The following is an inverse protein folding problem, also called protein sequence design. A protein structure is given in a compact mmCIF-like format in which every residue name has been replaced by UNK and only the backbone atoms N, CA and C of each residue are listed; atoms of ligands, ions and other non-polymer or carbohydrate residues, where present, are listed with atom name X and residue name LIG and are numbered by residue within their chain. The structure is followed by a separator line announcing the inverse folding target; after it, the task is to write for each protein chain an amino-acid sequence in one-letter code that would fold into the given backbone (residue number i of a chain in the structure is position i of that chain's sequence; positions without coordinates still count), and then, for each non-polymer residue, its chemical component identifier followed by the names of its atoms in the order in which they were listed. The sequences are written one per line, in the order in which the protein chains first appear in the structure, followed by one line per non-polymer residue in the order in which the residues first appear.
data_IF_898138377202
#
_entry.id   IF_898138377202
#
_cell.length_a   1.000
_cell.length_b   1.000
_cell.length_c   1.000
_cell.angle_alpha   90.00
_cell.angle_beta   90.00
_cell.angle_gamma   90.00
#
_symmetry.space_group_name_H-M   'P 1'
#
loop_
_entity.id
_entity.type
_entity.pdbx_description
1 polymer ?
#
# COMPACT_ATOMS: atom_id res chain seq x y z
N UNK A 1 11.74 14.47 6.14
CA UNK A 1 12.61 13.93 5.25
C UNK A 1 11.57 13.71 3.62
N UNK A 2 11.35 14.57 2.89
CA UNK A 2 10.56 14.37 1.51
C UNK A 2 10.51 12.58 0.88
N UNK A 3 9.44 12.26 0.22
CA UNK A 3 9.31 11.41 -0.04
C UNK A 3 10.55 11.09 -1.61
N UNK A 4 10.79 12.40 -2.07
CA UNK A 4 11.80 12.11 -3.35
C UNK A 4 12.93 12.04 -2.64
N UNK A 5 13.46 12.43 -1.39
CA UNK A 5 14.50 11.88 -0.88
C UNK A 5 14.20 10.52 -0.32
N UNK A 6 13.36 9.61 -0.09
CA UNK A 6 13.56 8.46 0.29
C UNK A 6 13.80 7.82 -1.03
N UNK A 7 13.26 8.03 -2.04
CA UNK A 7 13.79 7.39 -3.42
C UNK A 7 14.88 7.70 -3.54
N UNK A 8 15.30 8.86 -3.93
CA UNK A 8 17.10 9.47 -3.86
C UNK A 8 17.56 8.78 -3.57
N UNK A 9 17.60 8.40 -2.00
CA UNK A 9 18.22 7.73 -1.14
C UNK A 9 18.15 6.13 -1.74
N UNK A 10 17.17 5.80 -1.65
CA UNK A 10 17.15 4.07 -2.31
C UNK A 10 17.82 3.93 -3.42
N UNK A 11 17.44 4.74 -4.30
CA UNK A 11 18.12 4.87 -5.77
C UNK A 11 19.76 4.68 -5.66
N UNK A 12 20.32 5.44 -5.34
CA UNK A 12 21.56 6.08 -4.69
C UNK A 12 22.28 4.84 -4.47
N UNK A 13 21.76 4.41 -3.21
CA UNK A 13 21.81 2.73 -2.76
C UNK A 13 21.84 1.60 -3.59
N UNK A 14 20.94 1.39 -4.55
CA UNK A 14 20.69 0.48 -5.70
C UNK A 14 21.60 0.49 -6.27
N UNK A 15 22.19 1.62 -6.46
CA UNK A 15 23.46 1.80 -8.05
C UNK A 15 24.23 1.35 -6.89
N UNK A 16 24.73 1.38 -6.38
CA UNK A 16 26.12 0.92 -5.12
C UNK A 16 26.01 -0.76 -4.44
N UNK A 17 25.49 -1.34 -5.44
CA UNK A 17 25.19 -2.87 -4.83
C UNK A 17 25.53 -3.80 -3.50
N UNK A 18 25.20 -4.01 -2.72
CA UNK A 18 25.84 -5.15 -1.68
C UNK A 18 24.94 -6.58 -2.07
N UNK A 19 24.16 -6.49 -2.93
CA UNK A 19 23.23 -7.44 -3.52
C UNK A 19 23.48 -7.66 -5.18
N UNK A 20 23.01 -9.14 -5.80
CA UNK A 20 22.65 -8.99 -7.14
C UNK A 20 21.26 -7.88 -7.55
N UNK A 21 21.65 -6.41 -8.29
CA UNK A 21 21.13 -5.62 -8.39
C UNK A 21 21.04 -5.23 -10.15
N UNK A 22 19.97 -5.40 -10.59
CA UNK A 22 19.91 -4.27 -12.12
C UNK A 22 19.23 -3.09 -11.48
N UNK A 23 19.70 -2.27 -12.32
CA UNK A 23 19.06 -0.57 -12.40
C UNK A 23 19.06 -0.11 -13.86
N UNK A 24 17.97 0.65 -13.96
CA UNK A 24 17.20 1.27 -15.06
C UNK A 24 16.50 2.17 -14.57
N UNK A 25 16.89 3.59 -15.53
CA UNK A 25 16.30 4.84 -15.73
C UNK A 25 15.68 5.21 -16.89
N UNK A 26 14.18 5.60 -16.98
CA UNK A 26 13.48 6.02 -18.19
C UNK A 26 12.92 7.09 -18.09
N UNK A 27 13.10 7.84 -18.84
CA UNK A 27 12.39 9.48 -19.06
C UNK A 27 10.98 9.02 -20.06
N UNK A 28 9.72 9.36 -19.65
CA UNK A 28 8.98 9.08 -20.51
C UNK A 28 7.85 10.40 -20.66
N UNK A 29 7.92 11.19 -21.17
CA UNK A 29 7.06 12.68 -21.15
C UNK A 29 7.95 13.51 -19.77
N UNK A 30 6.73 13.98 -18.60
CA UNK A 30 6.98 14.26 -17.71
C UNK A 30 7.24 12.89 -16.24
N UNK A 31 7.26 11.83 -17.22
CA UNK A 31 7.52 10.53 -16.03
C UNK A 31 9.20 10.56 -15.83
N UNK A 32 9.66 10.27 -14.92
CA UNK A 32 10.96 9.68 -14.57
C UNK A 32 10.59 8.55 -13.66
N UNK A 33 10.76 7.24 -14.52
CA UNK A 33 10.64 6.21 -14.38
C UNK A 33 11.97 5.37 -13.77
N UNK A 34 12.17 4.99 -12.33
CA UNK A 34 13.25 4.15 -11.92
C UNK A 34 12.69 2.82 -11.61
N UNK A 35 13.60 2.29 -12.42
CA UNK A 35 13.67 0.72 -12.34
C UNK A 35 15.11 -0.03 -11.47
N UNK A 36 14.08 -1.05 -10.63
CA UNK A 36 15.61 -1.66 -9.42
C UNK A 36 14.67 -2.92 -9.20
N UNK A 37 15.71 -4.19 -9.72
CA UNK A 37 15.28 -5.39 -9.63
C UNK A 37 16.15 -5.78 -8.91
N UNK A 38 16.15 -6.62 -7.67
CA UNK A 38 16.90 -6.78 -6.10
C UNK A 38 16.92 -8.50 -6.14
N UNK A 39 17.76 -9.18 -6.52
CA UNK A 39 17.64 -10.82 -5.60
C UNK A 39 18.41 -10.71 -4.35
N UNK A 40 17.60 -11.28 -3.41
CA UNK A 40 18.22 -11.66 -2.00
C UNK A 40 18.79 -12.59 -1.65
N UNK A 41 19.17 -13.66 -2.98
CA UNK A 41 18.87 -15.13 -2.95
C UNK A 41 18.00 -15.98 -2.36
N UNK A 42 16.87 -15.14 -1.46
CA UNK A 42 15.68 -16.00 -1.20
C UNK A 42 14.33 -15.55 -1.84
N UNK A 43 14.89 -14.41 -2.43
CA UNK A 43 13.15 -13.68 -3.12
C UNK A 43 14.01 -13.23 -4.01
N UNK A 44 13.34 -12.77 -5.62
CA UNK A 44 13.42 -11.77 -6.42
C UNK A 44 12.26 -10.06 -6.16
N UNK A 45 12.90 -8.79 -5.98
CA UNK A 45 12.38 -7.83 -5.66
C UNK A 45 11.91 -6.76 -7.23
N UNK A 46 11.04 -6.65 -7.88
CA UNK A 46 11.00 -5.62 -8.70
C UNK A 46 10.46 -4.12 -7.78
N UNK A 47 10.98 -2.99 -8.36
CA UNK A 47 10.50 -1.63 -8.34
C UNK A 47 10.46 -0.79 -9.06
N UNK A 48 9.28 -0.32 -9.44
CA UNK A 48 9.38 1.02 -10.57
C UNK A 48 8.69 1.94 -9.45
N UNK A 49 9.61 2.95 -9.58
CA UNK A 49 9.46 4.18 -8.58
C UNK A 49 9.28 5.16 -9.83
N UNK A 50 7.63 5.55 -9.58
CA UNK A 50 7.67 7.16 -10.54
C UNK A 50 7.45 8.70 -9.96
N UNK A 51 8.35 9.06 -10.66
CA UNK A 51 8.18 10.73 -10.07
C UNK A 51 7.16 11.13 -11.44
N UNK A 52 6.55 11.97 -11.68
CA UNK A 52 5.53 12.80 -11.87
C UNK A 52 5.83 14.63 -12.22
N UNK A 53 6.75 15.08 -13.17
CA UNK A 53 7.05 16.17 -12.99
C UNK A 53 8.14 16.41 -11.87
N UNK A 54 8.59 15.55 -11.17
CA UNK A 54 9.83 15.61 -10.30
C UNK A 54 9.29 14.92 -8.77
N UNK A 55 8.10 15.02 -8.57
CA UNK A 55 7.55 15.11 -7.50
C UNK A 55 6.41 13.19 -7.30
N UNK A 56 7.08 12.53 -6.31
CA UNK A 56 6.48 11.17 -5.83
C UNK A 56 4.86 10.98 -6.34
N UNK A 57 4.69 10.03 -7.11
CA UNK A 57 3.44 10.14 -8.54
C UNK A 57 2.85 8.40 -8.03
N UNK A 58 3.99 7.48 -8.07
CA UNK A 58 3.64 6.18 -7.17
C UNK A 58 4.67 5.32 -7.71
N UNK A 59 4.58 4.06 -7.03
CA UNK A 59 5.48 2.92 -6.53
C UNK A 59 4.86 1.73 -7.10
N UNK A 60 5.19 1.00 -7.95
CA UNK A 60 4.57 -0.26 -8.40
C UNK A 60 5.67 -1.65 -7.40
N UNK A 61 5.75 -2.62 -7.24
CA UNK A 61 6.16 -3.38 -6.61
C UNK A 61 5.96 -4.78 -6.90
N UNK A 62 6.45 -5.37 -7.52
CA UNK A 62 6.31 -7.26 -7.15
C UNK A 62 7.69 -7.75 -6.28
N UNK A 63 7.14 -8.73 -5.74
CA UNK A 63 7.91 -9.51 -4.95
C UNK A 63 7.54 -11.08 -5.15
N UNK A 64 8.41 -11.71 -5.62
CA UNK A 64 8.13 -13.20 -5.41
C UNK A 64 8.34 -13.90 -3.75
N UNK A 65 7.62 -14.82 -3.10
CA UNK A 65 7.53 -15.18 -2.23
C UNK A 65 8.35 -16.99 -2.09
N UNK A 66 8.30 -17.28 -3.31
CA UNK A 66 8.84 -18.61 -3.32
C UNK A 66 7.42 -19.59 -3.45
N UNK A 67 7.74 -21.02 -3.95
CA UNK A 67 6.75 -21.41 -3.96
C UNK A 67 5.36 -21.10 -5.06
N UNK A 68 5.44 -20.12 -6.06
CA UNK A 68 4.55 -19.33 -6.62
C UNK A 68 3.64 -18.64 -6.38
N UNK A 69 3.88 -18.24 -5.03
CA UNK A 69 3.12 -17.23 -4.42
C UNK A 69 3.75 -16.04 -4.70
N UNK A 70 3.02 -15.27 -5.35
CA UNK A 70 3.93 -13.20 -5.68
C UNK A 70 2.61 -12.42 -4.77
N UNK A 71 3.12 -11.15 -4.77
CA UNK A 71 2.62 -10.04 -4.25
C UNK A 71 2.74 -9.09 -5.04
N UNK A 72 1.51 -8.55 -5.70
CA UNK A 72 1.73 -7.43 -6.47
C UNK A 72 1.30 -5.82 -5.60
N UNK A 73 2.14 -4.83 -5.36
CA UNK A 73 1.90 -3.71 -4.87
C UNK A 73 1.85 -2.37 -5.35
N UNK A 74 0.94 -1.17 -5.45
CA UNK A 74 1.02 -0.34 -6.07
C UNK A 74 0.47 0.38 -4.58
N UNK A 75 1.59 1.51 -4.68
CA UNK A 75 1.34 2.74 -3.71
C UNK A 75 1.41 3.90 -4.41
N UNK A 76 0.48 5.14 -4.70
CA UNK A 76 -0.17 6.16 -5.07
C UNK A 76 0.23 7.48 -3.98
N UNK A 77 0.74 8.39 -4.36
CA UNK A 77 1.28 9.47 -3.13
C UNK A 77 0.17 11.07 -4.05
N UNK A 78 -0.66 11.48 -3.12
CA UNK A 78 -1.99 12.64 -3.53
C UNK A 78 -1.79 13.61 -2.27
N UNK A 79 -1.18 14.74 -2.49
CA UNK A 79 -1.36 16.22 -1.28
C UNK A 79 -1.41 15.34 -0.01
N UNK A 80 -0.14 14.92 0.05
CA UNK A 80 0.32 13.84 1.30
C UNK A 80 -0.56 13.29 1.91
N UNK A 81 -1.42 12.62 1.05
CA UNK A 81 -2.27 10.91 1.72
C UNK A 81 -1.10 10.25 0.90
N UNK A 82 -1.30 9.08 1.48
CA UNK A 82 -0.34 7.45 0.43
C UNK A 82 -1.37 6.30 0.79
N UNK A 83 -1.88 6.22 -0.60
CA UNK A 83 -2.59 4.97 -0.78
C UNK A 83 -2.39 3.61 -1.29
N UNK A 84 -2.09 2.60 -0.45
CA UNK A 84 -1.46 1.60 -0.94
C UNK A 84 -2.67 0.26 -1.33
N UNK A 85 -2.57 -0.36 -2.77
CA UNK A 85 -2.85 -1.95 -2.75
C UNK A 85 -1.65 -2.95 -3.07
N UNK A 86 -1.92 -4.02 -2.11
CA UNK A 86 -1.38 -5.15 -2.10
C UNK A 86 -1.82 -6.28 -2.26
N UNK A 87 -1.42 -7.21 -3.37
CA UNK A 87 -2.54 -8.27 -3.68
C UNK A 87 -1.52 -9.16 -3.64
N UNK A 88 -2.23 -10.70 -3.00
CA UNK A 88 -1.53 -11.73 -2.59
C UNK A 88 -1.98 -12.79 -4.14
N UNK A 89 -0.93 -13.18 -4.70
CA UNK A 89 -1.44 -14.42 -5.85
C UNK A 89 -0.67 -15.68 -6.12
N UNK A 90 -1.34 -16.59 -6.94
CA UNK A 90 -0.82 -17.79 -7.10
C UNK A 90 -1.31 -18.28 -8.71
N UNK A 91 -0.39 -17.58 -9.90
CA UNK A 91 -0.66 -17.11 -11.44
C UNK A 91 -1.89 -16.22 -10.88
N UNK A 92 -2.76 -16.18 -11.58
CA UNK A 92 -4.08 -15.10 -11.78
C UNK A 92 -5.12 -14.83 -10.94
N UNK A 93 -5.25 -16.31 -9.61
CA UNK A 93 -5.71 -16.15 -8.17
C UNK A 93 -5.72 -15.35 -6.98
N UNK A 94 -6.12 -14.46 -7.09
CA UNK A 94 -5.71 -13.47 -5.74
C UNK A 94 -6.42 -14.07 -4.61
N UNK A 95 -5.68 -14.25 -3.45
CA UNK A 95 -6.07 -15.05 -2.09
C UNK A 95 -5.46 -14.16 -1.59
N UNK A 96 -5.52 -13.22 -1.23
CA UNK A 96 -5.84 -12.20 -0.08
C UNK A 96 -5.68 -10.49 -0.83
N UNK A 97 -5.81 -9.71 -0.25
CA UNK A 97 -6.09 -8.30 -0.46
C UNK A 97 -5.27 -7.34 0.81
N UNK A 98 -4.64 -6.19 0.82
CA UNK A 98 -4.35 -5.56 2.10
C UNK A 98 -4.49 -4.16 1.31
N UNK A 99 -5.54 -3.11 1.77
CA UNK A 99 -5.14 -1.88 1.58
C UNK A 99 -4.85 -0.94 2.94
N UNK A 100 -3.72 -0.02 2.61
CA UNK A 100 -3.54 0.98 3.46
C UNK A 100 -3.63 2.42 3.08
N UNK A 101 -3.53 3.00 4.15
CA UNK A 101 -3.67 4.35 4.21
C UNK A 101 -2.98 5.20 5.14
N UNK A 102 -1.73 6.04 4.67
CA UNK A 102 -0.63 6.95 5.68
C UNK A 102 -0.45 8.46 5.11
N UNK A 103 0.64 9.04 5.35
CA UNK A 103 0.77 10.29 5.03
C UNK A 103 2.35 10.46 4.86
N UNK A 104 2.73 11.20 4.03
CA UNK A 104 4.11 10.99 3.50
C UNK A 104 5.35 11.11 4.39
N UNK A 105 4.76 12.04 5.56
CA UNK A 105 5.74 12.19 6.63
C UNK A 105 5.81 11.56 7.52
N UNK A 106 4.64 10.08 7.87
CA UNK A 106 5.27 8.76 8.20
C UNK A 106 5.71 8.09 7.54
N UNK A 107 6.32 8.47 6.18
CA UNK A 107 7.16 7.09 5.51
C UNK A 107 8.35 7.07 6.08
N UNK A 108 9.25 6.22 6.35
CA UNK A 108 10.69 6.29 6.61
C UNK A 108 11.73 5.02 5.67
N UNK A 109 13.01 5.43 5.56
CA UNK A 109 13.31 4.68 5.05
C UNK A 109 13.75 2.94 5.50
N UNK A 110 13.64 2.35 4.65
CA UNK A 110 13.47 0.77 5.24
C UNK A 110 14.84 0.62 5.54
N UNK A 111 14.84 0.04 7.25
CA UNK A 111 16.11 -0.23 7.86
C UNK A 111 16.70 -1.23 7.17
N UNK A 112 16.02 -2.48 6.67
CA UNK A 112 17.14 -3.83 5.54
C UNK A 112 17.34 -3.21 4.47
N UNK A 113 17.28 -1.81 3.82
CA UNK A 113 17.36 -1.44 2.92
C UNK A 113 16.99 -2.18 1.91
N UNK A 114 15.78 -2.70 1.72
CA UNK A 114 15.09 -3.67 0.75
C UNK A 114 14.39 -3.03 -0.16
N UNK A 115 13.45 -1.52 0.76
CA UNK A 115 12.25 -0.93 -0.02
C UNK A 115 12.83 0.06 0.01
N UNK A 116 12.01 0.78 -0.99
CA UNK A 116 12.42 2.71 -1.38
C UNK A 116 12.14 3.46 -0.05
N UNK A 117 11.02 2.62 0.95
CA UNK A 117 10.44 3.18 1.94
C UNK A 117 9.65 1.94 2.66
N UNK A 118 9.58 2.38 4.15
CA UNK A 118 8.49 1.64 4.83
C UNK A 118 7.27 2.42 5.53
N UNK A 119 6.15 2.26 5.68
CA UNK A 119 5.04 2.45 6.65
C UNK A 119 5.66 2.59 8.16
N UNK A 120 5.98 3.89 8.64
CA UNK A 120 6.92 4.61 9.98
C UNK A 120 5.64 4.48 10.91
N UNK A 121 4.24 4.96 10.32
CA UNK A 121 2.97 5.13 10.82
C UNK A 121 2.13 4.56 9.91
N UNK A 122 0.78 4.19 9.90
CA UNK A 122 0.13 4.19 9.24
C UNK A 122 -1.62 4.51 9.74
N UNK A 123 -2.36 5.64 9.03
CA UNK A 123 -3.58 5.67 9.99
C UNK A 123 -4.71 4.45 9.69
N UNK A 124 -4.76 3.99 8.75
CA UNK A 124 -5.19 2.60 8.63
C UNK A 124 -4.62 1.49 7.92
N UNK A 125 -4.68 0.17 8.51
CA UNK A 125 -4.57 -1.13 7.34
C UNK A 125 -5.90 -2.37 7.23
N UNK A 126 -6.10 -2.55 6.22
CA UNK A 126 -7.08 -3.66 6.08
C UNK A 126 -6.64 -4.73 5.42
N UNK A 127 -7.19 -5.51 5.81
CA UNK A 127 -7.01 -7.19 5.53
C UNK A 127 -8.42 -7.62 5.08
N UNK A 128 -8.20 -8.21 3.28
CA UNK A 128 -9.38 -8.80 2.63
C UNK A 128 -8.85 -10.44 2.73
N UNK A 129 -9.54 -11.46 2.59
CA UNK A 129 -9.12 -13.17 2.28
C UNK A 129 -10.19 -13.80 1.54
N UNK A 130 -9.97 -14.36 0.40
CA UNK A 130 -10.85 -14.80 -0.43
C UNK A 130 -11.50 -15.83 0.43
N UNK A 131 -13.12 -15.76 0.43
CA UNK A 131 -13.57 -16.78 1.32
C UNK A 131 -15.83 -16.48 0.27
N UNK A 132 -15.78 -17.51 0.62
CA UNK A 132 -17.29 -17.93 -0.17
C UNK A 132 -17.29 -16.83 -1.79
N UNK A 133 -16.26 -17.14 -2.32
CA UNK A 133 -16.26 -16.56 -4.00
C UNK A 133 -15.94 -15.46 -4.20
N UNK A 134 -15.69 -14.55 -2.98
CA UNK A 134 -15.75 -13.22 -2.90
C UNK A 134 -14.26 -12.85 -1.78
N UNK A 135 -14.01 -11.58 -2.09
CA UNK A 135 -12.75 -11.14 -1.40
C UNK A 135 -13.47 -10.08 0.06
N UNK A 136 -13.20 -10.98 1.21
CA UNK A 136 -14.12 -10.17 2.30
C UNK A 136 -13.33 -9.66 3.23
N UNK A 137 -13.34 -8.70 4.08
CA UNK A 137 -12.66 -7.72 5.02
C UNK A 137 -12.47 -9.15 5.91
N UNK A 138 -11.05 -9.54 6.40
CA UNK A 138 -10.61 -10.18 7.66
C UNK A 138 -10.38 -9.87 8.39
N UNK A 139 -9.73 -7.95 8.53
CA UNK A 139 -8.91 -7.56 9.39
C UNK A 139 -9.01 -6.00 9.61
N UNK A 140 -8.96 -4.82 10.62
CA UNK A 140 -9.14 -3.50 10.13
C UNK A 140 -8.31 -3.03 11.79
N UNK A 141 -7.32 -2.49 11.28
CA UNK A 141 -6.46 -2.39 12.41
C UNK A 141 -5.93 -0.48 12.08
N UNK A 142 -6.30 0.27 12.97
CA UNK A 142 -5.72 1.70 13.57
C UNK A 142 -4.21 2.20 13.99
N UNK A 143 -4.45 3.07 13.27
CA UNK A 143 -2.78 4.02 14.15
C UNK A 143 -1.71 3.10 14.15
N UNK A 144 -1.54 2.30 13.15
CA UNK A 144 -0.09 1.74 13.11
C UNK A 144 1.21 2.10 13.22
N UNK A 145 2.51 1.82 14.93
CA UNK A 145 3.44 2.18 14.34
C UNK A 145 4.27 1.59 14.53
N UNK A 146 5.39 1.59 13.96
CA UNK A 146 6.61 1.02 13.61
C UNK A 146 7.40 0.47 14.81
N UNK A 147 7.77 2.09 15.16
CA UNK A 147 8.84 2.24 16.20
C UNK A 147 8.11 1.58 17.42
N UNK A 148 7.00 1.75 18.23
CA UNK A 148 6.46 1.18 19.65
C UNK A 148 5.81 0.20 18.99
N UNK A 149 5.50 -0.55 17.90
CA UNK A 149 4.47 -1.81 17.75
C UNK A 149 3.14 -1.66 18.14
N UNK A 150 2.73 -0.62 18.15
CA UNK A 150 1.08 0.38 18.65
C UNK A 150 0.24 0.26 17.15
N UNK A 151 -0.97 -0.18 17.58
CA UNK A 151 -2.15 -0.71 16.78
C UNK A 151 -3.59 -0.20 17.82
N UNK A 152 -4.56 -0.01 16.94
CA UNK A 152 -5.72 -0.24 17.67
C UNK A 152 -6.19 -1.12 16.59
N UNK A 153 -6.75 -3.02 17.11
CA UNK A 153 -7.43 -3.09 16.48
C UNK A 153 -9.01 -2.96 16.74
N UNK A 154 -9.70 -3.01 15.04
CA UNK A 154 -11.45 -2.58 15.13
C UNK A 154 -11.99 -3.95 14.70
N UNK A 155 -11.17 -4.85 13.48
CA UNK A 155 -11.62 -6.06 13.56
C UNK A 155 -10.18 -6.82 13.63
N UNK A 156 -9.84 -8.18 14.22
CA UNK A 156 -8.97 -8.84 14.55
C UNK A 156 -9.13 -10.15 15.10
N UNK A 157 -8.36 -11.10 15.24
CA UNK A 157 -8.69 -12.66 16.02
C UNK A 157 -9.46 -12.09 17.41
N UNK A 158 -10.52 -12.99 18.07
CA UNK A 158 -11.08 -12.19 18.54
C UNK A 158 -11.65 -11.04 19.16
N UNK A 159 -11.18 -9.97 18.53
CA UNK A 159 -11.92 -8.63 18.28
C UNK A 159 -12.72 -8.34 17.10
N UNK A 160 -13.78 -7.35 17.26
CA UNK A 160 -15.23 -7.10 16.21
C UNK A 160 -15.67 -6.29 17.06
N UNK A 161 -15.77 -4.63 16.96
CA UNK A 161 -16.04 -3.45 16.71
C UNK A 161 -16.83 -3.08 16.08
N UNK A 162 -18.06 -2.88 16.45
CA UNK A 162 -18.93 -2.21 15.18
C UNK A 162 -18.51 -1.07 15.18
N UNK A 163 -18.08 0.01 16.46
CA UNK A 163 -17.84 1.15 16.50
C UNK A 163 -16.99 1.50 17.79
N UNK A 164 -15.52 2.23 17.25
CA UNK A 164 -14.66 2.64 18.33
C UNK A 164 -14.17 4.27 17.92
N UNK A 165 -13.58 5.16 18.97
CA UNK A 165 -12.78 6.39 19.04
C UNK A 165 -11.59 5.94 19.80
N UNK A 166 -10.69 6.19 19.02
CA UNK A 166 -9.02 6.32 19.54
C UNK A 166 -8.28 7.96 19.21
N UNK A 167 -7.52 7.86 19.96
CA UNK A 167 -6.49 9.00 19.58
C UNK A 167 -5.31 8.38 20.11
N UNK A 168 -4.20 8.57 19.29
CA UNK A 168 -2.58 8.53 19.15
C UNK A 168 -2.04 9.47 18.76
N UNK A 169 -1.10 9.83 19.07
CA UNK A 169 -0.30 11.12 18.84
C UNK A 169 -0.40 11.92 18.24
N UNK A 170 -1.52 12.74 19.09
CA UNK A 170 -2.50 13.87 18.75
C UNK A 170 -3.59 13.36 17.43
N UNK A 171 -3.63 12.58 16.49
CA UNK A 171 -4.32 12.15 15.73
C UNK A 171 -5.82 11.53 16.45
N UNK A 172 -7.00 11.87 15.91
CA UNK A 172 -8.04 11.53 16.39
C UNK A 172 -8.90 10.45 15.06
N UNK A 173 -9.44 9.09 15.73
CA UNK A 173 -10.29 8.59 14.76
C UNK A 173 -10.96 7.69 15.20
N UNK A 174 -12.42 7.81 14.14
CA UNK A 174 -13.43 7.30 15.03
C UNK A 174 -14.24 6.29 13.55
N UNK A 175 -14.36 5.36 14.23
CA UNK A 175 -14.71 4.48 13.12
C UNK A 175 -15.57 3.68 13.43
N UNK A 176 -16.59 3.41 12.59
CA UNK A 176 -17.70 2.19 12.10
C UNK A 176 -18.07 1.26 11.12
N UNK A 177 -18.15 -0.04 11.56
CA UNK A 177 -17.88 -0.62 10.88
C UNK A 177 -19.21 -2.26 10.69
N UNK A 178 -19.63 -1.47 9.76
CA UNK A 178 -21.25 -2.19 9.35
C UNK A 178 -20.90 -3.26 7.86
N UNK A 179 -21.94 -2.89 7.01
CA UNK A 179 -21.87 -2.99 6.00
C UNK A 179 -20.70 -2.24 4.96
N UNK A 180 -20.01 -1.28 5.32
CA UNK A 180 -19.23 -0.69 4.89
C UNK A 180 -17.51 -0.32 6.17
N UNK A 181 -16.63 0.04 5.86
CA UNK A 181 -15.79 0.29 6.80
C UNK A 181 -16.07 2.17 7.06
N UNK A 182 -16.05 2.56 7.66
CA UNK A 182 -16.17 4.26 7.66
C UNK A 182 -15.66 4.90 8.78
N UNK A 183 -14.47 5.42 8.60
CA UNK A 183 -13.38 6.37 9.15
C UNK A 183 -13.23 7.32 9.27
N UNK A 184 -13.62 8.05 10.07
CA UNK A 184 -12.85 9.50 10.15
C UNK A 184 -12.04 9.89 10.91
N UNK A 185 -11.26 10.69 9.97
CA UNK A 185 -9.56 11.01 11.08
C UNK A 185 -9.76 12.53 11.08
N UNK A 186 -9.16 12.73 12.58
CA UNK A 186 -9.34 14.04 13.24
C UNK A 186 -7.97 14.81 12.93
N UNK A 187 -7.35 15.91 12.56
CA UNK A 187 -6.46 16.84 12.62
C UNK A 187 -6.36 17.71 11.31
N UNK A 188 -4.99 18.05 11.55
CA UNK A 188 -4.94 19.42 10.34
C UNK A 188 -5.49 18.79 9.28
N UNK A 189 -6.09 17.66 8.68
CA UNK A 189 -5.93 17.47 7.51
C UNK A 189 -7.40 16.22 8.20
N UNK A 190 -8.25 17.08 8.28
CA UNK A 190 -9.69 15.93 8.46
C UNK A 190 -10.52 15.32 7.36
N UNK A 191 -10.34 14.21 7.74
CA UNK A 191 -10.90 13.05 6.51
C UNK A 191 -11.78 12.03 6.59
N UNK A 192 -12.87 11.77 5.78
CA UNK A 192 -13.21 10.55 5.45
C UNK A 192 -12.73 9.48 4.79
N UNK A 193 -12.99 8.16 4.71
CA UNK A 193 -12.79 7.07 4.37
C UNK A 193 -14.17 6.20 4.55
N UNK A 194 -14.41 5.70 3.30
CA UNK A 194 -15.87 4.66 3.57
C UNK A 194 -15.47 3.99 2.45
N UNK A 195 -14.78 2.57 2.83
CA UNK A 195 -14.43 1.73 1.82
C UNK A 195 -15.56 0.48 2.15
N UNK A 196 -15.66 -0.28 1.09
CA UNK A 196 -16.36 -1.71 1.63
C UNK A 196 -16.00 -2.76 2.06
N UNK A 197 -16.53 -3.10 2.58
CA UNK A 197 -15.92 -4.83 3.25
C UNK A 197 -16.29 -6.00 2.52
N UNK A 198 -16.72 -6.32 1.16
CA UNK A 198 -16.66 -6.86 0.43
C UNK A 198 -16.25 -6.76 -1.07
N UNK A 199 -15.31 -7.37 -1.50
CA UNK A 199 -15.53 -6.86 -3.08
C UNK A 199 -15.76 -8.73 -4.07
N UNK A 200 -16.36 -8.51 -5.22
CA UNK A 200 -16.53 -9.75 -6.00
C UNK A 200 -15.57 -10.28 -6.55
N UNK A 201 -15.64 -11.23 -7.52
CA UNK A 201 -14.17 -12.02 -7.63
C UNK A 201 -14.18 -11.32 -9.27
N UNK A 202 -14.84 -10.32 -9.80
CA UNK A 202 -14.97 -10.21 -11.10
C UNK A 202 -13.82 -8.27 -10.59
N UNK A 203 -14.36 -7.78 -9.41
CA UNK A 203 -13.67 -6.76 -9.00
C UNK A 203 -12.14 -7.21 -8.56
N UNK A 204 -11.92 -8.21 -8.09
CA UNK A 204 -10.67 -8.64 -7.78
C UNK A 204 -9.61 -8.78 -8.97
N UNK A 205 -10.38 -9.40 -9.97
CA UNK A 205 -9.89 -9.93 -11.12
C UNK A 205 -9.61 -8.23 -11.85
N UNK A 206 -10.35 -7.53 -11.31
CA UNK A 206 -10.10 -6.15 -12.39
C UNK A 206 -8.55 -5.14 -11.48
N UNK A 207 -8.54 -5.34 -10.02
CA UNK A 207 -7.46 -5.00 -9.09
C UNK A 207 -5.83 -5.37 -9.86
N UNK A 208 -6.07 -6.87 -10.19
CA UNK A 208 -5.05 -7.43 -10.50
C UNK A 208 -4.59 -7.28 -11.63
N UNK A 209 -5.67 -6.85 -12.57
CA UNK A 209 -5.13 -6.44 -14.21
C UNK A 209 -4.90 -4.92 -13.94
N UNK A 210 -5.34 -4.57 -12.98
CA UNK A 210 -4.74 -3.10 -12.89
C UNK A 210 -3.45 -2.87 -12.84
N UNK A 211 -3.02 -3.68 -11.30
CA UNK A 211 -2.09 -3.73 -11.08
C UNK A 211 -0.82 -4.44 -11.39
N UNK A 212 -0.60 -5.49 -12.78
CA UNK A 212 -0.49 -6.36 -13.87
C UNK A 212 0.06 -5.28 -15.14
N UNK A 213 -0.91 -4.45 -15.65
CA UNK A 213 -0.82 -4.46 -17.16
C UNK A 213 -0.40 -2.79 -17.17
N UNK A 214 0.09 -2.39 -15.55
CA UNK A 214 0.67 -0.44 -16.21
C UNK A 214 -0.05 0.14 -16.00
N UNK A 215 -1.58 0.30 -15.80
CA UNK A 215 -2.70 1.20 -15.51
C UNK A 215 -2.72 1.73 -14.84
N UNK A 216 -1.45 1.32 -13.08
CA UNK A 216 -1.65 2.27 -11.82
C UNK A 216 -0.47 3.49 -12.46
N UNK A 217 -0.09 3.66 -13.48
CA UNK A 217 0.70 4.92 -14.06
C UNK A 217 -0.48 6.06 -13.85
N UNK A 218 -1.53 6.00 -14.61
CA UNK A 218 -2.65 7.03 -14.36
C UNK A 218 -3.25 7.40 -13.49
N UNK A 219 -3.30 6.72 -12.44
CA UNK A 219 -3.62 7.37 -11.49
C UNK A 219 -4.54 5.83 -10.25
N UNK A 220 -5.02 6.51 -8.82
CA UNK A 220 -5.58 5.52 -8.07
C UNK A 220 -7.24 5.20 -8.37
N UNK A 221 -7.64 6.42 -9.18
CA UNK A 221 -9.32 6.59 -9.67
C UNK A 221 -9.64 4.84 -9.70
N UNK A 222 -8.86 4.07 -10.50
CA UNK A 222 -9.72 2.75 -10.57
C UNK A 222 -9.93 1.32 -9.20
N UNK A 223 -9.03 2.10 -8.50
CA UNK A 223 -8.70 1.17 -6.66
C UNK A 223 -9.86 1.90 -6.10
N UNK A 224 -10.21 3.49 -6.28
CA UNK A 224 -11.60 4.24 -5.63
C UNK A 224 -12.59 3.59 -5.83
N UNK A 225 -13.12 3.17 -7.45
CA UNK A 225 -14.09 3.48 -8.46
C UNK A 225 -14.52 1.82 -7.47
N UNK A 226 -13.76 1.14 -7.29
CA UNK A 226 -14.24 -0.49 -6.71
C UNK A 226 -14.19 -0.65 -5.23
N UNK A 227 -13.76 0.34 -4.36
CA UNK A 227 -13.54 -0.10 -2.86
C UNK A 227 -13.98 1.31 -2.07
N UNK A 228 -14.48 2.38 -2.84
CA UNK A 228 -15.49 3.17 -2.14
C UNK A 228 -16.98 3.20 -2.29
N UNK A 229 -17.37 3.41 -1.04
CA UNK A 229 -18.56 3.91 -1.02
C UNK A 229 -19.19 4.91 -1.46
N UNK A 230 -19.92 4.60 -2.26
CA UNK A 230 -20.24 5.91 -3.14
C UNK A 230 -22.12 5.99 -3.07
#
# INVERSE_FOLDING_TARGET
MTVESLFDNYYQRATTPIRNTEFGREQRGSLDIRHVVEDDEFRQMTHKIILRDGVAWCVWREQEWGLAENSLDVTHFNDGIVSQLSLRHTGDEVTGLKMSLTRNEWLISDPDFRLPFIFGRSDMETWYRAKDFKMQLDRVRLAWDYVTKHTFPVRDYGIDKAKAEHTYKGVKYGIELDEGIRLKIFGDSTRNVEWRTELTADEVRSLFAYASDGSWIDGWDPVADLIDIR
#
